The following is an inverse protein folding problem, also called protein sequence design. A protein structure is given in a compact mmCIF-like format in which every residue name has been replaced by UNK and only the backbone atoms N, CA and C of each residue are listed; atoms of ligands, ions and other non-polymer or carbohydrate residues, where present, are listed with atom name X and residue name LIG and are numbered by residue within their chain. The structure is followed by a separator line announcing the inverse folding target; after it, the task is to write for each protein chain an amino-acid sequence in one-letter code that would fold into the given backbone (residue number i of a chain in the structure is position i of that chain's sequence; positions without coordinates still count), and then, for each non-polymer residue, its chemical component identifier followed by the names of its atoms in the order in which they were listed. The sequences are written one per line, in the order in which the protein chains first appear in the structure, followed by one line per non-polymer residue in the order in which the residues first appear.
data_IF_694659241138
#
_entry.id   IF_694659241138
#
_cell.length_a   1.000
_cell.length_b   1.000
_cell.length_c   1.000
_cell.angle_alpha   90.00
_cell.angle_beta   90.00
_cell.angle_gamma   90.00
#
_symmetry.space_group_name_H-M   'P 1'
#
loop_
_entity.id
_entity.type
_entity.pdbx_description
1 polymer ?
#
# COMPACT_ATOMS: atom_id res chain seq x y z
N UNK A 1 1.38 6.82 -5.51
CA UNK A 1 1.62 6.10 -6.57
C UNK A 1 3.14 5.30 -6.55
N UNK A 2 3.24 4.66 -7.64
CA UNK A 2 4.39 4.03 -8.27
C UNK A 2 5.70 5.04 -7.71
N UNK A 3 6.77 4.77 -6.82
CA UNK A 3 8.03 5.32 -6.44
C UNK A 3 7.74 5.98 -5.49
N UNK A 4 6.35 6.42 -5.06
CA UNK A 4 6.03 7.13 -3.53
C UNK A 4 6.25 6.37 -2.48
N UNK A 5 6.27 6.65 -1.33
CA UNK A 5 5.87 5.87 -0.22
C UNK A 5 4.41 5.72 -0.05
N UNK A 6 3.85 4.60 1.13
CA UNK A 6 3.11 4.61 1.72
C UNK A 6 2.97 4.37 3.34
N UNK A 7 1.93 4.49 3.99
CA UNK A 7 2.08 4.19 5.61
C UNK A 7 0.72 3.97 5.79
N UNK A 8 0.63 2.38 6.38
CA UNK A 8 -0.27 1.78 6.82
C UNK A 8 -0.17 1.61 8.75
N UNK A 9 -1.82 2.91 8.86
CA UNK A 9 -1.78 3.09 10.34
C UNK A 9 -3.16 2.51 11.01
N UNK A 10 -3.07 1.87 12.32
CA UNK A 10 -3.68 1.26 12.86
C UNK A 10 -4.62 2.00 13.58
N UNK A 11 -4.93 3.11 13.29
CA UNK A 11 -5.29 4.39 14.86
C UNK A 11 -5.42 3.79 16.17
N UNK A 12 -4.83 3.06 16.23
CA UNK A 12 -5.01 2.34 18.18
C UNK A 12 -3.25 2.86 18.77
N UNK A 13 -3.96 3.08 19.48
CA UNK A 13 -2.70 3.44 20.78
C UNK A 13 -2.26 2.00 21.17
N UNK A 14 -1.25 1.98 21.22
CA UNK A 14 -0.22 0.62 21.24
C UNK A 14 0.08 0.88 22.93
N UNK A 15 -0.22 -0.17 23.15
CA UNK A 15 0.16 -0.73 24.98
C UNK A 15 1.29 -1.30 24.98
N UNK A 16 2.34 -1.09 26.22
CA UNK A 16 3.24 -2.01 26.51
C UNK A 16 3.61 -3.31 26.01
N UNK A 17 2.81 -3.96 26.51
CA UNK A 17 2.76 -5.38 26.51
C UNK A 17 1.85 -6.00 24.90
N UNK A 18 1.58 -4.83 24.00
CA UNK A 18 0.93 -5.38 23.18
C UNK A 18 2.10 -5.78 21.75
N UNK A 19 1.80 -6.70 21.11
CA UNK A 19 2.38 -7.40 20.12
C UNK A 19 1.81 -6.96 19.25
N UNK A 20 2.54 -6.66 17.73
CA UNK A 20 1.84 -6.54 16.13
C UNK A 20 2.36 -7.18 15.16
N UNK A 21 1.94 -7.72 14.58
CA UNK A 21 2.36 -8.61 13.33
C UNK A 21 1.40 -8.69 12.49
N UNK A 22 2.91 -7.65 11.22
CA UNK A 22 1.94 -7.14 9.75
C UNK A 22 2.59 -8.52 9.09
N UNK A 23 1.56 -8.75 8.10
CA UNK A 23 1.62 -9.59 7.00
C UNK A 23 0.80 -9.29 5.83
N UNK A 24 1.45 -10.05 4.64
CA UNK A 24 1.10 -9.63 3.07
C UNK A 24 0.28 -11.03 2.47
N UNK A 25 -0.30 -10.86 1.97
CA UNK A 25 -0.97 -11.51 0.51
C UNK A 25 -2.24 -12.63 1.66
N UNK A 26 -2.65 -13.45 0.60
CA UNK A 26 -3.84 -14.59 1.36
C UNK A 26 -3.41 -15.23 2.34
N UNK A 27 -1.86 -15.67 2.03
CA UNK A 27 -1.22 -16.35 2.98
C UNK A 27 -0.68 -16.00 4.29
N UNK A 28 -1.28 -14.68 4.33
CA UNK A 28 -0.71 -14.18 5.15
C UNK A 28 0.69 -13.97 6.14
N UNK A 29 1.56 -14.24 4.99
CA UNK A 29 3.02 -14.16 4.80
C UNK A 29 3.45 -12.86 6.24
N UNK A 30 4.46 -13.20 6.95
CA UNK A 30 4.64 -12.14 7.70
C UNK A 30 5.59 -11.46 6.98
N UNK A 31 5.72 -10.32 7.62
CA UNK A 31 6.61 -9.30 6.21
C UNK A 31 7.12 -7.84 7.88
N UNK A 32 6.30 -7.77 9.39
CA UNK A 32 6.86 -7.15 10.16
C UNK A 32 6.44 -7.55 11.28
N UNK A 33 7.23 -7.25 12.49
CA UNK A 33 6.74 -7.53 13.68
C UNK A 33 7.36 -6.57 14.65
N UNK A 34 6.43 -6.14 15.93
CA UNK A 34 6.75 -5.02 16.88
C UNK A 34 6.21 -5.97 18.35
N UNK A 35 7.23 -5.13 19.07
CA UNK A 35 6.97 -5.60 20.49
C UNK A 35 7.77 -5.02 21.38
N UNK A 36 6.98 -3.96 21.58
CA UNK A 36 7.60 -2.68 22.52
C UNK A 36 8.27 -2.91 24.00
N UNK A 37 7.54 -3.89 24.49
CA UNK A 37 8.34 -4.57 26.30
C UNK A 37 9.84 -5.40 25.83
N UNK A 38 9.78 -5.92 24.66
CA UNK A 38 11.07 -6.51 24.84
C UNK A 38 12.07 -5.92 23.25
N UNK A 39 11.77 -4.54 23.22
CA UNK A 39 11.80 -4.02 21.76
C UNK A 39 12.57 -4.58 20.63
N UNK A 40 11.56 -5.39 20.02
CA UNK A 40 11.37 -5.94 18.96
C UNK A 40 10.78 -5.26 17.57
N UNK A 41 11.54 -4.67 17.04
CA UNK A 41 11.20 -3.99 15.63
C UNK A 41 12.25 -4.35 14.22
N UNK A 42 10.96 -5.56 14.02
CA UNK A 42 11.92 -6.36 12.93
C UNK A 42 11.17 -6.32 11.64
N UNK A 43 11.99 -6.37 10.27
CA UNK A 43 11.12 -6.40 9.07
C UNK A 43 11.72 -7.71 8.46
N UNK A 44 10.74 -8.43 7.74
CA UNK A 44 11.37 -9.44 7.36
C UNK A 44 10.82 -9.38 5.35
N UNK A 45 11.57 -10.01 4.87
CA UNK A 45 11.10 -9.51 3.40
C UNK A 45 10.81 -11.11 3.27
N UNK A 46 10.06 -11.38 2.00
CA UNK A 46 9.77 -12.66 1.26
C UNK A 46 10.35 -13.11 0.39
N UNK A 47 9.95 -14.55 0.15
CA UNK A 47 10.80 -14.97 -1.16
C UNK A 47 11.58 -14.37 -2.58
N UNK A 48 10.93 -13.74 -3.08
CA UNK A 48 10.60 -13.07 -4.08
C UNK A 48 11.67 -11.52 -4.02
N UNK A 49 11.59 -12.03 -2.71
CA UNK A 49 12.83 -10.34 -2.42
C UNK A 49 11.73 -9.18 -2.72
N UNK A 50 10.47 -8.81 -2.97
CA UNK A 50 10.37 -7.98 -3.00
C UNK A 50 10.40 -6.51 -2.37
N UNK A 51 10.35 -7.03 -0.81
CA UNK A 51 10.20 -5.79 0.22
C UNK A 51 12.08 -5.34 0.83
N UNK A 52 12.50 -5.96 0.26
CA UNK A 52 13.96 -5.90 0.38
C UNK A 52 14.33 -4.38 0.71
N UNK A 53 14.54 -4.52 1.90
CA UNK A 53 15.53 -2.80 2.28
C UNK A 53 14.26 -1.71 1.77
N UNK A 54 13.03 -2.02 1.94
CA UNK A 54 11.94 -1.37 1.79
C UNK A 54 10.46 -0.99 2.70
N UNK A 55 10.69 -1.47 3.84
CA UNK A 55 9.89 -1.51 5.07
C UNK A 55 10.15 -1.09 5.89
N UNK A 56 9.66 -0.46 6.36
CA UNK A 56 10.10 0.33 7.83
C UNK A 56 8.83 0.34 8.77
N UNK A 57 9.34 0.42 9.94
CA UNK A 57 8.43 0.40 11.04
C UNK A 57 8.35 1.52 12.36
N UNK A 58 7.41 2.21 12.36
CA UNK A 58 7.65 3.71 13.17
C UNK A 58 7.61 2.90 14.99
N UNK A 59 8.46 3.22 15.25
CA UNK A 59 8.61 2.30 16.70
C UNK A 59 8.29 2.91 17.60
N UNK A 60 6.82 4.03 17.80
CA UNK A 60 6.24 4.20 18.94
C UNK A 60 4.62 3.72 18.65
N UNK A 61 4.31 3.97 16.86
CA UNK A 61 3.03 3.06 16.62
C UNK A 61 2.79 2.12 16.26
N UNK A 62 3.90 1.60 15.75
CA UNK A 62 4.08 -0.10 14.84
C UNK A 62 3.38 0.17 13.78
N UNK A 63 3.18 1.52 12.76
CA UNK A 63 2.35 1.74 11.62
C UNK A 63 3.79 0.94 10.41
N UNK A 64 3.39 0.33 9.75
CA UNK A 64 4.05 -0.05 8.12
C UNK A 64 4.44 0.63 7.39
N UNK A 65 5.53 0.73 7.10
CA UNK A 65 5.86 2.55 5.73
C UNK A 65 6.95 1.29 4.54
N UNK A 66 5.97 1.56 3.35
CA UNK A 66 6.31 0.79 2.42
C UNK A 66 7.47 2.04 1.56
N UNK A 67 8.66 1.91 1.31
CA UNK A 67 9.33 3.27 0.92
C UNK A 67 9.34 2.47 -0.79
N UNK A 68 9.21 3.75 -1.86
CA UNK A 68 9.86 3.02 -3.51
C UNK A 68 8.59 2.12 -3.56
N UNK A 69 7.45 2.76 -3.56
CA UNK A 69 6.37 1.38 -4.21
C UNK A 69 6.24 1.22 -5.22
N UNK A 70 6.36 -0.35 -5.64
CA UNK A 70 5.82 -0.65 -7.03
C UNK A 70 4.49 -1.26 -7.33
N UNK A 71 3.61 -1.20 -8.60
CA UNK A 71 2.72 -1.95 -8.70
C UNK A 71 2.63 -3.36 -8.10
N UNK A 72 3.94 -4.29 -8.23
CA UNK A 72 3.80 -5.19 -7.13
C UNK A 72 3.36 -5.04 -6.05
N UNK A 73 3.50 -4.26 -5.54
CA UNK A 73 3.16 -3.94 -3.91
C UNK A 73 1.65 -4.32 -3.71
N UNK A 74 1.22 -3.23 -4.39
CA UNK A 74 -0.39 -4.00 -4.69
C UNK A 74 -0.88 -5.13 -3.60
N UNK A 75 -1.73 -5.28 -3.03
CA UNK A 75 -2.55 -6.50 -2.41
C UNK A 75 -2.74 -6.09 -0.77
N UNK A 76 -3.73 -7.13 -0.52
CA UNK A 76 -3.82 -7.41 1.06
C UNK A 76 -3.15 -7.07 1.83
N UNK A 77 -2.82 -6.07 2.92
CA UNK A 77 -1.95 -6.25 4.26
C UNK A 77 -2.77 -6.18 5.48
N UNK A 78 -2.33 -6.94 5.77
CA UNK A 78 -3.21 -7.83 7.24
C UNK A 78 -1.94 -7.19 8.59
N UNK A 79 -2.84 -6.85 9.96
CA UNK A 79 -1.94 -6.39 10.91
C UNK A 79 -2.95 -7.33 12.05
N UNK A 80 -2.79 -8.25 13.01
CA UNK A 80 -2.62 -8.17 14.30
C UNK A 80 -2.63 -7.39 15.12
N UNK A 81 -2.97 -7.31 16.04
CA UNK A 81 -2.17 -7.08 17.53
C UNK A 81 -3.13 -7.86 18.73
N UNK A 82 -2.06 -8.53 19.41
CA UNK A 82 -2.75 -9.02 20.52
C UNK A 82 -2.30 -8.33 21.58
N UNK A 83 -3.49 -8.29 22.51
CA UNK A 83 -3.90 -8.04 23.62
C UNK A 83 -4.46 -8.43 25.22
N UNK A 84 -3.91 -8.70 26.24
CA UNK A 84 -4.21 -9.65 27.61
C UNK A 84 -5.25 -10.84 26.51
N UNK A 85 -4.57 -11.77 25.46
CA UNK A 85 -5.85 -12.60 24.84
C UNK A 85 -6.81 -12.40 24.10
N UNK A 86 -6.36 -11.20 23.65
CA UNK A 86 -7.68 -10.41 22.56
C UNK A 86 -6.79 -10.16 21.57
N UNK A 87 -7.59 -10.69 20.55
CA UNK A 87 -6.68 -10.42 18.88
C UNK A 87 -7.49 -9.64 18.27
N UNK A 88 -7.45 -8.17 18.14
CA UNK A 88 -7.91 -7.30 17.17
C UNK A 88 -6.81 -7.18 15.67
N UNK A 89 -7.80 -7.34 14.78
CA UNK A 89 -7.01 -7.52 13.29
C UNK A 89 -7.85 -6.13 12.58
N UNK A 90 -6.80 -5.92 11.93
CA UNK A 90 -6.83 -4.77 10.39
C UNK A 90 -6.94 -5.27 9.10
N UNK A 91 -7.34 -5.14 7.91
CA UNK A 91 -6.59 -5.01 6.61
C UNK A 91 -7.12 -4.06 5.61
N UNK A 92 -5.80 -4.30 4.79
CA UNK A 92 -5.37 -2.83 3.91
C UNK A 92 -5.49 -3.50 2.94
N UNK A 93 -6.54 -2.61 1.64
CA UNK A 93 -6.01 -3.43 0.71
C UNK A 93 -5.26 -1.88 -0.38
N UNK A 94 -3.94 -2.52 -0.16
CA UNK A 94 -2.99 -1.07 -1.31
C UNK A 94 -3.05 -1.19 -2.33
N UNK A 95 -3.67 -0.55 -3.47
CA UNK A 95 -3.23 -0.41 -4.67
C UNK A 95 -2.18 0.75 -5.15
N UNK A 96 -1.04 0.34 -5.78
CA UNK A 96 -0.47 1.28 -6.53
C UNK A 96 -0.41 0.97 -7.82
N UNK A 97 -0.90 2.33 -8.58
CA UNK A 97 -1.18 2.31 -9.64
C UNK A 97 0.74 2.99 -10.31
N UNK A 98 0.71 2.73 -11.56
CA UNK A 98 2.11 3.18 -12.48
C UNK A 98 1.19 4.06 -13.25
N UNK A 99 1.98 5.65 -13.63
CA UNK A 99 1.64 6.51 -14.28
C UNK A 99 2.71 6.34 -15.64
N UNK A 100 2.30 5.68 -16.54
CA UNK A 100 3.26 5.45 -17.98
C UNK A 100 3.43 6.81 -18.80
N UNK A 101 4.68 7.88 -18.39
CA UNK A 101 4.40 8.87 -18.90
C UNK A 101 4.40 9.29 -20.23
N UNK A 102 3.96 8.20 -20.86
CA UNK A 102 3.73 7.99 -22.40
C UNK A 102 2.27 7.67 -22.61
N UNK A 103 1.34 8.42 -22.41
CA UNK A 103 0.13 8.60 -22.97
C UNK A 103 0.10 10.07 -23.43
N UNK A 104 0.17 9.89 -24.92
CA UNK A 104 -0.81 11.43 -25.08
C UNK A 104 -1.69 11.76 -24.53
N UNK A 105 -2.44 12.67 -24.54
CA UNK A 105 -3.25 13.38 -23.28
C UNK A 105 -4.34 13.08 -23.87
N UNK A 106 -4.74 11.92 -23.53
CA UNK A 106 -6.40 11.54 -23.89
C UNK A 106 -7.55 12.25 -23.12
N UNK A 107 -7.65 13.55 -23.35
CA UNK A 107 -8.58 14.37 -22.55
C UNK A 107 -9.86 13.78 -22.24
N UNK A 108 -10.16 13.59 -21.71
CA UNK A 108 -11.77 12.54 -21.21
C UNK A 108 -12.97 13.99 -20.51
N UNK A 109 -13.82 13.48 -21.63
CA UNK A 109 -14.85 14.61 -22.05
C UNK A 109 -16.57 13.84 -21.18
N UNK A 110 -16.90 14.14 -20.00
CA UNK A 110 -18.16 13.66 -19.24
C UNK A 110 -19.27 14.49 -19.82
N UNK A 111 -20.05 13.85 -20.86
CA UNK A 111 -21.41 14.36 -20.67
C UNK A 111 -22.68 13.40 -20.36
N UNK A 112 -23.82 14.72 -20.30
CA UNK A 112 -25.06 13.52 -19.43
C UNK A 112 -25.91 13.78 -20.24
N UNK A 113 -26.69 12.52 -19.93
CA UNK A 113 -28.19 11.80 -20.43
C UNK A 113 -28.89 13.06 -21.13
N UNK A 114 -28.34 13.38 -22.80
CA UNK A 114 -29.52 14.05 -23.45
C UNK A 114 -28.41 15.26 -24.13
N UNK A 115 -27.25 15.77 -23.89
CA UNK A 115 -26.17 16.15 -24.52
C UNK A 115 -25.44 15.70 -25.81
N UNK A 116 -25.24 16.46 -27.02
CA UNK A 116 -24.76 16.00 -28.08
C UNK A 116 -23.18 16.56 -28.10
N UNK A 117 -22.18 15.12 -28.48
CA UNK A 117 -20.66 15.40 -28.92
C UNK A 117 -20.28 15.29 -30.10
N UNK A 118 -19.36 16.33 -30.44
CA UNK A 118 -19.46 16.85 -32.12
C UNK A 118 -17.85 15.92 -31.46
N UNK A 119 -17.18 15.09 -32.03
CA UNK A 119 -15.53 14.90 -32.11
C UNK A 119 -15.01 15.32 -33.41
N UNK A 120 -13.89 16.33 -32.87
CA UNK A 120 -13.13 16.62 -34.54
C UNK A 120 -12.18 15.97 -34.54
N UNK A 121 -11.64 15.49 -35.55
CA UNK A 121 -10.64 14.28 -36.00
C UNK A 121 -9.35 15.33 -36.77
N UNK A 122 -8.61 15.96 -36.27
CA UNK A 122 -7.44 16.36 -37.21
C UNK A 122 -6.90 15.63 -37.88
N UNK A 123 -7.06 14.63 -39.10
CA UNK A 123 -6.01 14.27 -39.65
C UNK A 123 -5.55 14.93 -40.36
N UNK A 124 -4.08 15.46 -39.95
CA UNK A 124 -3.18 16.05 -40.87
C UNK A 124 -2.29 14.82 -41.70
N UNK A 125 -3.10 15.07 -42.53
CA UNK A 125 -1.97 14.30 -43.86
C UNK A 125 -0.74 14.77 -44.27
N UNK A 126 0.18 14.25 -44.46
CA UNK A 126 2.00 14.41 -44.91
C UNK A 126 1.91 13.99 -46.18
N UNK A 127 2.19 15.06 -46.67
CA UNK A 127 2.34 14.92 -48.33
C UNK A 127 3.54 14.23 -48.49
#
# INVERSE_FOLDING_TARGET
MQGDSVSLQTNTELQTHDQMMWTFGLSETRIAEFNKEYRIFSTYDVLDGRFRDRLKLDHQTGSLTITNTRTTDSGLYGVGIIRNRTVISYRFNVTVSGVFADSDAVKSVSVIQGDSVTLQTNTETQT
#
